data_IF_465430411184
#
_entry.id   IF_465430411184
#
_cell.length_a   1.000
_cell.length_b   1.000
_cell.length_c   1.000
_cell.angle_alpha   90.00
_cell.angle_beta   90.00
_cell.angle_gamma   90.00
#
_symmetry.space_group_name_H-M   'P 1'
#
loop_
_entity.id
_entity.type
_entity.pdbx_description
1 polymer ?
#
# COMPACT_ATOMS: atom_id res chain seq x y z
N UNK A 1 24.63 7.57 -1.79
CA UNK A 1 23.82 7.71 -1.07
C UNK A 1 23.72 6.59 -0.04
N UNK A 2 23.84 7.08 1.06
CA UNK A 2 23.25 6.78 2.50
C UNK A 2 22.26 6.60 3.21
N UNK A 3 20.88 5.52 2.89
CA UNK A 3 20.24 5.86 3.64
C UNK A 3 20.20 5.80 5.00
N UNK A 4 19.27 6.58 6.07
CA UNK A 4 19.83 6.81 7.25
C UNK A 4 19.04 5.87 7.73
N UNK A 5 19.20 5.17 9.02
CA UNK A 5 18.11 3.70 9.78
C UNK A 5 16.95 4.65 10.16
N UNK A 6 17.05 6.13 10.42
CA UNK A 6 15.76 6.70 10.50
C UNK A 6 14.97 6.83 9.83
N UNK A 7 15.46 7.33 8.38
CA UNK A 7 14.71 6.80 7.49
C UNK A 7 14.12 6.03 6.73
N UNK A 8 15.04 4.80 6.88
CA UNK A 8 13.84 3.33 6.61
C UNK A 8 13.29 2.80 7.57
N UNK A 9 13.48 3.38 9.07
CA UNK A 9 12.02 3.22 9.85
C UNK A 9 10.69 4.14 9.56
N UNK A 10 10.75 4.69 9.28
CA UNK A 10 9.57 5.77 9.15
C UNK A 10 9.05 5.48 7.74
N UNK A 11 9.83 4.95 6.58
CA UNK A 11 9.02 4.65 5.13
C UNK A 11 8.42 3.21 5.81
N UNK A 12 9.05 2.28 6.54
CA UNK A 12 8.70 1.35 7.03
C UNK A 12 7.38 1.38 7.58
N UNK A 13 7.18 2.37 9.22
CA UNK A 13 6.47 3.20 9.37
C UNK A 13 4.63 3.44 8.48
N UNK A 14 5.21 4.17 7.30
CA UNK A 14 4.38 4.38 6.50
C UNK A 14 3.83 3.57 5.40
N UNK A 15 4.65 2.51 5.30
CA UNK A 15 3.86 0.88 4.49
C UNK A 15 3.17 0.16 5.48
N UNK A 16 3.49 0.34 6.58
CA UNK A 16 2.61 -0.63 7.34
C UNK A 16 1.30 0.06 8.02
N UNK A 17 1.10 1.62 7.75
CA UNK A 17 -0.28 2.02 8.09
C UNK A 17 -0.78 1.89 6.90
N UNK A 18 -0.42 1.95 5.74
CA UNK A 18 -1.57 1.80 4.49
C UNK A 18 -1.69 0.40 4.62
N UNK A 19 -0.69 -0.47 4.33
CA UNK A 19 -1.21 -2.02 4.73
C UNK A 19 -2.76 -2.23 5.82
N UNK A 20 -2.29 -1.58 6.87
CA UNK A 20 -3.14 -1.62 8.19
C UNK A 20 -5.10 -0.97 7.96
N UNK A 21 -4.71 0.07 6.74
CA UNK A 21 -5.60 0.93 6.19
C UNK A 21 -6.40 -0.09 5.17
N UNK A 22 -5.25 -0.81 4.86
CA UNK A 22 -6.25 -1.81 2.89
C UNK A 22 -6.97 -3.03 4.19
N UNK A 23 -6.14 -3.60 4.98
CA UNK A 23 -6.74 -4.81 5.04
C UNK A 23 -7.86 -4.25 6.72
N UNK A 24 -7.85 -3.10 7.04
CA UNK A 24 -9.31 -2.68 7.71
C UNK A 24 -10.36 -2.36 6.95
N UNK A 25 -10.35 -1.51 5.80
CA UNK A 25 -11.09 -1.56 4.67
C UNK A 25 -11.51 -3.05 3.88
N UNK A 26 -10.91 -3.69 3.84
CA UNK A 26 -11.18 -4.92 3.51
C UNK A 26 -12.01 -5.52 4.13
N UNK A 27 -12.06 -5.67 5.80
CA UNK A 27 -12.85 -6.27 6.69
C UNK A 27 -13.73 -5.47 6.64
N UNK A 28 -14.00 -4.64 6.69
CA UNK A 28 -14.97 -3.51 6.51
C UNK A 28 -16.51 -3.88 6.02
N UNK A 29 -15.42 -3.49 4.53
CA UNK A 29 -16.16 -3.79 3.31
C UNK A 29 -16.94 -5.00 3.03
N UNK A 30 -16.40 -6.45 4.07
CA UNK A 30 -16.96 -7.59 3.50
C UNK A 30 -17.84 -7.83 4.51
N UNK A 31 -17.64 -7.07 6.06
CA UNK A 31 -18.47 -7.84 7.08
C UNK A 31 -19.22 -6.80 7.52
N UNK A 32 -19.35 -5.45 7.25
CA UNK A 32 -20.20 -4.19 7.74
C UNK A 32 -20.82 -3.94 6.51
N UNK A 33 -20.12 -4.32 5.49
CA UNK A 33 -21.29 -2.91 4.03
C UNK A 33 -21.49 -4.45 3.68
N UNK A 34 -21.02 -5.72 3.67
CA UNK A 34 -21.39 -6.81 2.86
C UNK A 34 -21.09 -6.88 1.09
N UNK A 35 -20.41 -5.87 0.75
CA UNK A 35 -19.54 -5.96 -0.11
C UNK A 35 -19.82 -4.43 -0.88
N UNK A 36 -19.31 -4.03 -2.24
CA UNK A 36 -19.63 -2.87 -2.54
C UNK A 36 -19.19 -1.73 -2.53
N UNK A 37 -18.95 -1.57 -1.08
CA UNK A 37 -18.66 -0.13 -0.88
C UNK A 37 -18.09 1.02 -1.78
N UNK A 38 -18.76 1.67 -2.08
CA UNK A 38 -18.42 2.66 -2.73
C UNK A 38 -16.75 3.37 -2.60
N UNK A 39 -16.17 3.33 -1.67
CA UNK A 39 -15.15 3.80 -0.76
C UNK A 39 -13.80 3.33 -1.13
N UNK A 40 -14.16 1.79 -0.96
CA UNK A 40 -13.31 0.61 -0.86
C UNK A 40 -11.96 0.46 -1.73
N UNK A 41 -11.98 1.00 -3.49
CA UNK A 41 -10.92 1.48 -3.74
C UNK A 41 -10.34 2.56 -3.41
N UNK A 42 -10.68 3.56 -3.28
CA UNK A 42 -9.85 4.90 -2.42
C UNK A 42 -8.80 4.28 -1.54
N UNK A 43 -9.51 3.29 -0.35
CA UNK A 43 -8.76 3.25 0.47
C UNK A 43 -7.66 1.91 -0.22
N UNK A 44 -7.62 1.22 -0.91
CA UNK A 44 -6.81 0.32 -1.42
C UNK A 44 -5.95 1.35 -2.91
N UNK A 45 -6.30 2.16 -3.04
CA UNK A 45 -5.35 3.14 -4.06
C UNK A 45 -3.93 2.42 -4.01
N UNK A 46 -3.28 2.44 -3.18
CA UNK A 46 -1.64 1.81 -3.38
C UNK A 46 -1.71 0.43 -4.05
N UNK A 47 -2.67 -0.23 -3.45
CA UNK A 47 -2.70 -1.71 -3.72
C UNK A 47 -3.01 -1.95 -4.88
N UNK A 48 -4.32 -1.53 -5.66
CA UNK A 48 -4.92 -1.17 -6.76
C UNK A 48 -3.87 -0.75 -7.99
N UNK A 49 -2.78 0.04 -7.72
CA UNK A 49 -2.04 0.45 -8.82
C UNK A 49 -1.06 -0.78 -9.11
N UNK A 50 -0.46 -1.90 -8.04
CA UNK A 50 0.10 -2.91 -8.92
C UNK A 50 -0.70 -3.70 -9.20
N UNK A 51 -2.14 -3.89 -8.79
CA UNK A 51 -2.74 -5.09 -9.44
C UNK A 51 -3.34 -4.77 -10.53
N UNK A 52 -2.96 -3.40 -11.18
CA UNK A 52 -3.48 -2.62 -12.43
C UNK A 52 -2.25 -3.51 -13.65
N UNK A 53 -1.10 -3.77 -12.80
CA UNK A 53 0.20 -4.68 -13.92
C UNK A 53 -0.33 -5.78 -14.47
N UNK A 54 -1.48 -6.71 -13.68
CA UNK A 54 -1.57 -8.10 -13.89
C UNK A 54 -3.02 -7.93 -14.21
N UNK A 55 -3.11 -9.74 -14.83
CA UNK A 55 -4.28 -9.97 -15.61
C UNK A 55 -5.49 -9.95 -14.29
N UNK A 56 -6.53 -9.62 -15.42
CA UNK A 56 -7.59 -9.74 -14.02
C UNK A 56 -8.62 -11.01 -13.46
N UNK A 57 -7.57 -11.94 -14.74
CA UNK A 57 -8.05 -13.70 -14.30
C UNK A 57 -7.22 -14.02 -13.54
N UNK A 58 -6.96 -13.64 -12.05
CA UNK A 58 -6.38 -14.05 -11.07
C UNK A 58 -7.31 -14.40 -10.01
N UNK A 59 -6.99 -15.13 -9.42
CA UNK A 59 -8.03 -15.85 -8.69
C UNK A 59 -7.57 -14.86 -7.26
N UNK A 60 -8.77 -14.67 -6.16
CA UNK A 60 -8.54 -13.82 -5.32
C UNK A 60 -7.89 -14.36 -4.11
N UNK A 61 -7.17 -15.42 -3.77
CA UNK A 61 -6.26 -15.11 -2.64
C UNK A 61 -4.47 -14.90 -3.06
N UNK A 62 -3.94 -15.19 -4.36
CA UNK A 62 -2.98 -14.16 -4.94
C UNK A 62 -3.32 -12.81 -5.49
N UNK A 63 -4.49 -12.42 -6.19
CA UNK A 63 -5.12 -11.24 -6.13
C UNK A 63 -5.15 -10.50 -5.14
N UNK A 64 -5.87 -10.64 -3.79
CA UNK A 64 -5.19 -10.06 -2.90
C UNK A 64 -3.94 -9.89 -2.04
N UNK A 65 -3.01 -11.25 -1.80
CA UNK A 65 -2.10 -11.19 -1.58
C UNK A 65 -1.09 -9.99 -2.45
N UNK A 66 -1.01 -9.84 -3.65
CA UNK A 66 -0.41 -8.88 -4.71
C UNK A 66 -1.05 -7.17 -3.97
N UNK A 67 -2.03 -7.09 -4.02
CA UNK A 67 -2.91 -5.75 -3.24
C UNK A 67 -2.18 -5.69 -2.24
N UNK A 68 -2.33 -6.25 -1.15
CA UNK A 68 -2.01 -5.83 0.34
C UNK A 68 -0.27 -5.78 0.01
N UNK A 69 0.97 -6.50 -0.92
CA UNK A 69 2.06 -6.29 -0.71
C UNK A 69 2.02 -4.65 -1.33
N UNK A 70 1.50 -4.64 -2.38
CA UNK A 70 1.97 -2.82 -2.99
C UNK A 70 1.04 -1.61 -1.84
N UNK A 71 -0.03 -2.37 -1.08
CA UNK A 71 -0.65 -1.53 -0.57
C UNK A 71 0.99 -1.14 0.97
N UNK A 72 1.71 -1.52 1.18
CA UNK A 72 2.85 -1.95 1.61
C UNK A 72 3.99 -1.34 1.18
N UNK A 73 4.20 -1.44 -0.34
CA UNK A 73 5.45 -1.13 -1.29
C UNK A 73 5.01 0.24 -1.65
N UNK A 74 4.39 0.39 -2.27
CA UNK A 74 4.07 2.08 -2.71
C UNK A 74 4.23 2.90 -2.10
N UNK A 75 3.60 2.95 -0.74
CA UNK A 75 3.82 4.06 0.68
C UNK A 75 4.97 3.95 1.08
N UNK A 76 5.79 2.83 1.21
CA UNK A 76 6.89 2.42 1.75
C UNK A 76 8.19 2.89 0.85
N UNK A 77 8.37 2.99 -1.14
CA UNK A 77 8.99 3.43 -1.59
C UNK A 77 8.84 4.52 -1.54
N UNK A 78 7.60 5.27 -1.60
CA UNK A 78 7.36 6.57 -2.17
C UNK A 78 7.91 7.49 -0.99
N UNK A 79 7.72 7.09 0.61
CA UNK A 79 8.39 7.71 1.31
C UNK A 79 10.06 7.74 1.26
N UNK A 80 10.55 6.73 0.70
CA UNK A 80 12.13 6.30 1.00
C UNK A 80 12.26 7.41 -0.14
N UNK A 81 11.98 7.40 -1.00
CA UNK A 81 12.37 8.57 -2.51
C UNK A 81 12.45 9.98 -2.00
N UNK A 82 11.20 10.41 -1.46
CA UNK A 82 10.88 11.24 -0.88
C UNK A 82 12.48 11.81 0.63
N UNK A 83 12.58 10.55 0.98
CA UNK A 83 13.49 11.17 2.24
C UNK A 83 14.58 11.33 1.59
N UNK A 84 15.08 10.50 0.77
CA UNK A 84 16.24 10.32 -0.05
C UNK A 84 16.71 11.75 -0.97
N UNK A 85 15.02 12.33 -1.49
CA UNK A 85 15.45 13.30 -2.31
C UNK A 85 15.76 15.03 -1.59
N UNK A 86 14.98 14.72 -0.10
CA UNK A 86 14.97 15.81 0.57
C UNK A 86 16.55 16.03 0.95
N UNK A 87 17.86 14.91 1.33
CA UNK A 87 18.77 14.58 2.07
C UNK A 87 19.88 15.47 0.84
N UNK A 88 19.43 15.05 -0.42
CA UNK A 88 20.25 14.98 -1.79
C UNK A 88 20.37 16.62 -1.48
N UNK A 89 18.95 17.39 -1.40
CA UNK A 89 18.94 19.20 -1.75
C UNK A 89 19.67 19.60 -0.48
N UNK A 90 20.22 18.68 0.42
CA UNK A 90 20.88 19.35 1.59
C UNK A 90 22.79 19.62 1.09
#
# INVERSE_FOLDING_TARGET
MKISDKGLRLSAIAGLIFLAIGLLAFVYNWKVVGGGWPYFSTFLFPGNLVLALFSEEIDFWPKFALQMSGQFLLPFLAMMGIISFKDWLK
#
